data_IF_923301104468
#
_entry.id   IF_923301104468
#
_cell.length_a   1.000
_cell.length_b   1.000
_cell.length_c   1.000
_cell.angle_alpha   90.00
_cell.angle_beta   90.00
_cell.angle_gamma   90.00
#
_symmetry.space_group_name_H-M   'P 1'
#
loop_
_entity.id
_entity.type
_entity.pdbx_description
1 polymer ?
#
# COMPACT_ATOMS: atom_id res chain seq x y z
N UNK A 1 -0.50 -11.46 -13.71
CA UNK A 1 0.32 -10.30 -13.04
C UNK A 1 1.10 -10.88 -11.82
N UNK A 2 0.97 -10.98 -10.58
CA UNK A 2 1.76 -11.80 -9.70
C UNK A 2 2.98 -12.40 -10.10
N UNK A 3 2.96 -13.57 -11.00
CA UNK A 3 4.27 -14.12 -11.68
C UNK A 3 5.42 -13.36 -12.68
N UNK A 4 4.40 -12.61 -13.45
CA UNK A 4 5.29 -11.27 -14.09
C UNK A 4 6.20 -9.77 -12.84
N UNK A 5 5.29 -9.60 -12.12
CA UNK A 5 6.27 -8.73 -10.96
C UNK A 5 6.95 -9.52 -10.24
N UNK A 6 6.84 -10.84 -9.82
CA UNK A 6 7.84 -11.73 -9.38
C UNK A 6 9.13 -11.95 -9.99
N UNK A 7 9.24 -11.88 -11.60
CA UNK A 7 10.12 -12.14 -12.76
C UNK A 7 10.66 -10.48 -12.57
N UNK A 8 10.32 -9.39 -12.58
CA UNK A 8 10.46 -8.36 -12.18
C UNK A 8 11.52 -8.25 -11.57
N UNK A 9 11.07 -8.22 -9.82
CA UNK A 9 11.34 -8.49 -8.21
C UNK A 9 13.20 -9.12 -8.05
N UNK A 10 13.06 -10.17 -9.25
CA UNK A 10 14.32 -11.00 -9.61
C UNK A 10 15.25 -10.49 -10.39
N UNK A 11 15.10 -9.41 -11.12
CA UNK A 11 16.30 -8.62 -12.12
C UNK A 11 17.00 -8.07 -11.79
N UNK A 12 18.28 -7.77 -11.94
CA UNK A 12 19.59 -7.61 -11.48
C UNK A 12 19.86 -5.96 -11.21
N UNK A 13 18.90 -5.63 -11.90
CA UNK A 13 18.32 -3.77 -12.28
C UNK A 13 17.47 -3.45 -10.70
N UNK A 14 18.32 -2.57 -9.89
CA UNK A 14 17.12 -2.30 -9.14
C UNK A 14 16.23 -1.83 -9.95
N UNK A 15 14.88 -2.03 -8.63
CA UNK A 15 13.35 -1.42 -9.37
C UNK A 15 12.78 -0.85 -7.94
N UNK A 16 11.94 0.61 -8.10
CA UNK A 16 11.39 0.77 -7.34
C UNK A 16 9.85 0.36 -7.63
N UNK A 17 8.99 -0.51 -7.09
CA UNK A 17 7.77 -0.81 -7.32
C UNK A 17 7.07 0.34 -6.35
N UNK A 18 5.95 0.48 -6.53
CA UNK A 18 4.29 1.08 -5.97
C UNK A 18 3.52 -0.22 -6.51
N UNK A 19 2.49 0.12 -5.17
CA UNK A 19 1.26 -1.07 -5.68
C UNK A 19 0.55 -0.15 -4.55
N UNK A 20 -0.53 0.07 -5.71
CA UNK A 20 -2.03 0.69 -5.09
C UNK A 20 -3.05 -0.23 -4.26
N UNK A 21 -2.17 -0.77 -3.26
CA UNK A 21 -3.14 -1.09 -2.09
C UNK A 21 -2.88 -1.45 -0.54
N UNK A 22 -3.55 -1.60 0.58
CA UNK A 22 -2.81 -1.22 1.79
C UNK A 22 -2.00 -2.99 1.92
N UNK A 23 -1.38 -2.10 2.34
CA UNK A 23 -0.15 -3.94 2.70
C UNK A 23 -0.66 -4.58 3.75
N UNK A 24 -1.38 -4.26 4.72
CA UNK A 24 -1.65 -4.58 6.13
C UNK A 24 -2.37 -3.37 6.55
N UNK A 25 -3.23 -4.10 7.92
CA UNK A 25 -4.32 -3.63 8.75
C UNK A 25 -4.06 -2.83 9.56
N UNK A 26 -5.11 -1.74 10.57
CA UNK A 26 -4.68 -0.99 11.23
C UNK A 26 -4.43 -1.78 12.89
N UNK A 27 -3.89 -1.43 14.38
CA UNK A 27 -3.57 -2.18 15.36
C UNK A 27 -4.83 -2.65 16.13
N UNK A 28 -6.22 -2.29 15.40
CA UNK A 28 -7.19 -2.46 16.30
C UNK A 28 -7.75 -3.95 15.40
N UNK A 29 -7.44 -4.17 14.17
CA UNK A 29 -7.49 -5.52 13.76
C UNK A 29 -6.43 -6.74 14.59
N UNK A 30 -5.38 -6.28 14.48
CA UNK A 30 -4.10 -7.27 15.50
C UNK A 30 -4.72 -7.10 16.82
N UNK A 31 -5.22 -6.44 17.42
CA UNK A 31 -5.65 -6.29 18.95
C UNK A 31 -6.99 -7.26 18.90
N UNK A 32 -7.92 -6.87 17.66
CA UNK A 32 -9.19 -7.80 17.89
C UNK A 32 -8.94 -9.38 17.97
N UNK A 33 -7.61 -9.84 17.14
CA UNK A 33 -7.38 -10.95 16.82
C UNK A 33 -6.42 -11.73 17.52
N UNK A 34 -5.73 -11.12 18.38
CA UNK A 34 -4.31 -11.33 19.15
C UNK A 34 -3.49 -11.85 18.36
N UNK A 35 -3.22 -11.20 16.92
CA UNK A 35 -2.04 -10.99 16.59
C UNK A 35 -0.84 -10.25 17.21
N UNK A 36 0.08 -10.74 16.80
CA UNK A 36 1.40 -10.28 17.16
C UNK A 36 1.58 -9.03 16.01
N UNK A 37 2.09 -8.17 16.68
CA UNK A 37 2.54 -7.22 16.08
C UNK A 37 3.90 -7.51 14.72
N UNK A 38 3.59 -8.63 13.98
CA UNK A 38 4.59 -8.95 13.27
C UNK A 38 3.62 -8.57 11.90
N UNK A 39 4.27 -8.49 10.89
CA UNK A 39 3.66 -8.53 9.34
C UNK A 39 3.78 -9.82 8.72
N UNK A 40 5.07 -10.30 8.54
CA UNK A 40 4.84 -11.89 8.43
C UNK A 40 3.66 -12.76 8.65
N UNK A 41 3.96 -13.01 10.01
CA UNK A 41 2.56 -13.69 10.76
C UNK A 41 1.31 -12.77 10.65
N UNK A 42 1.25 -11.83 10.41
CA UNK A 42 -0.09 -11.05 9.79
C UNK A 42 -0.46 -11.77 8.36
N UNK A 43 0.79 -11.60 7.21
CA UNK A 43 0.34 -12.24 6.09
C UNK A 43 0.31 -13.38 6.06
N UNK A 44 0.92 -14.11 7.07
CA UNK A 44 0.29 -16.02 6.97
C UNK A 44 -1.39 -16.25 7.66
N UNK A 45 -1.39 -15.47 8.58
CA UNK A 45 -2.69 -15.08 9.44
C UNK A 45 -3.82 -15.13 8.50
N UNK A 46 -3.92 -13.87 7.42
CA UNK A 46 -5.06 -13.57 6.79
C UNK A 46 -4.38 -14.07 5.79
N UNK A 47 -3.06 -14.75 4.85
CA UNK A 47 -3.97 -16.09 3.53
C UNK A 47 -4.64 -17.13 4.29
N UNK A 48 -4.48 -17.33 5.35
CA UNK A 48 -5.58 -18.73 5.78
C UNK A 48 -7.03 -18.65 5.89
N UNK A 49 -7.33 -16.93 6.25
CA UNK A 49 -8.68 -16.58 6.34
C UNK A 49 -9.24 -16.01 4.64
N UNK A 50 -8.50 -15.65 4.15
CA UNK A 50 -8.36 -15.29 3.24
C UNK A 50 -7.88 -15.38 1.78
N UNK A 51 -7.54 -16.90 1.25
CA UNK A 51 -7.01 -17.66 0.38
C UNK A 51 -7.59 -17.09 -1.20
N UNK A 52 -7.28 -15.63 -1.46
CA UNK A 52 -7.47 -14.86 -2.75
C UNK A 52 -6.94 -15.52 -3.50
N UNK A 53 -5.71 -15.88 -3.29
CA UNK A 53 -4.22 -16.10 -4.11
C UNK A 53 -4.77 -17.89 -4.94
N UNK A 54 -5.41 -18.67 -3.94
CA UNK A 54 -5.95 -19.57 -4.57
C UNK A 54 -7.06 -19.70 -5.67
N UNK A 55 -7.41 -20.87 -6.29
CA UNK A 55 -7.95 -21.02 -8.06
C UNK A 55 -9.57 -20.77 -7.36
N UNK A 56 -9.95 -20.19 -8.03
CA UNK A 56 -12.01 -20.11 -7.89
C UNK A 56 -12.15 -19.17 -6.40
N UNK A 57 -11.31 -19.05 -5.61
CA UNK A 57 -11.26 -17.91 -4.52
C UNK A 57 -11.37 -16.34 -5.16
N UNK A 58 -12.26 -15.65 -4.42
CA UNK A 58 -12.23 -14.31 -4.63
C UNK A 58 -12.58 -13.51 -3.43
N UNK A 59 -12.85 -11.67 -3.21
CA UNK A 59 -12.79 -11.44 -2.11
C UNK A 59 -14.29 -11.53 -2.04
N UNK A 60 -15.61 -11.55 -2.82
CA UNK A 60 -16.74 -11.18 -2.79
C UNK A 60 -17.48 -12.52 -2.35
N UNK A 61 -16.76 -14.00 -2.45
CA UNK A 61 -17.25 -15.07 -2.13
C UNK A 61 -17.17 -15.58 -0.21
N UNK A 62 -15.76 -14.78 0.38
CA UNK A 62 -15.45 -14.77 1.24
C UNK A 62 -16.05 -13.84 2.31
N UNK A 63 -16.70 -13.06 2.06
CA UNK A 63 -17.94 -11.38 2.67
C UNK A 63 -18.46 -12.26 3.27
N UNK A 64 -19.05 -11.60 4.20
CA UNK A 64 -20.62 -12.10 4.90
C UNK A 64 -21.70 -11.94 3.40
N UNK A 65 -21.95 -13.23 3.51
CA UNK A 65 -23.68 -13.86 2.96
C UNK A 65 -22.95 -14.41 1.52
N UNK A 66 -21.61 -14.36 1.29
CA UNK A 66 -20.91 -14.66 0.20
C UNK A 66 -21.19 -16.91 1.04
N UNK A 67 -20.35 -17.67 -0.40
CA UNK A 67 -20.55 -19.37 -0.07
C UNK A 67 -19.75 -19.96 0.91
N UNK A 68 -18.22 -18.98 1.19
CA UNK A 68 -17.52 -18.98 1.60
C UNK A 68 -16.73 -18.49 2.90
N UNK A 69 -18.30 -18.49 3.59
CA UNK A 69 -17.82 -17.08 4.79
C UNK A 69 -18.16 -17.66 6.24
N UNK A 70 -18.31 -19.13 6.41
CA UNK A 70 -18.65 -19.73 7.90
C UNK A 70 -17.58 -18.74 9.32
N UNK A 71 -16.32 -18.29 8.81
CA UNK A 71 -15.20 -18.30 9.84
C UNK A 71 -14.03 -16.88 9.04
N UNK A 72 -14.29 -16.13 7.90
CA UNK A 72 -13.67 -15.34 7.71
C UNK A 72 -13.09 -13.94 8.40
N UNK A 73 -11.92 -13.94 9.21
CA UNK A 73 -11.16 -12.64 9.53
C UNK A 73 -12.06 -11.26 9.11
N UNK A 74 -13.35 -10.32 9.77
CA UNK A 74 -13.66 -9.77 9.21
C UNK A 74 -13.11 -8.05 10.06
N UNK A 75 -13.11 -6.79 9.23
CA UNK A 75 -12.60 -5.44 9.92
C UNK A 75 -14.40 -4.76 9.92
N UNK A 76 -13.65 -3.75 10.33
CA UNK A 76 -14.92 -2.48 10.30
C UNK A 76 -14.39 -1.40 9.47
N UNK A 77 -15.31 -1.01 8.51
CA UNK A 77 -15.15 0.25 7.69
C UNK A 77 -14.77 1.59 8.55
N UNK A 78 -14.65 1.82 10.00
CA UNK A 78 -14.10 2.68 10.85
C UNK A 78 -13.23 3.05 11.10
N UNK A 79 -12.04 1.27 11.57
CA UNK A 79 -10.98 1.23 11.39
C UNK A 79 -10.14 1.98 10.21
N UNK A 80 -8.80 2.60 10.47
CA UNK A 80 -7.88 3.24 10.42
C UNK A 80 -6.50 3.21 10.50
N UNK A 81 -5.61 2.56 9.52
CA UNK A 81 -4.21 2.86 9.80
C UNK A 81 -4.04 4.36 10.12
N UNK A 82 -2.70 4.54 11.04
CA UNK A 82 -1.88 5.39 11.36
C UNK A 82 -1.74 6.23 9.61
N UNK A 83 -1.30 5.23 8.45
CA UNK A 83 -0.81 6.38 7.56
C UNK A 83 -2.30 6.57 6.49
N UNK A 84 -3.10 5.78 6.68
CA UNK A 84 -4.52 5.99 6.09
C UNK A 84 -4.75 7.78 6.90
N UNK A 85 -5.53 7.86 8.12
CA UNK A 85 -5.39 8.92 9.08
C UNK A 85 -4.33 10.23 8.52
N UNK A 86 -3.43 9.64 8.12
CA UNK A 86 -2.27 11.12 7.35
C UNK A 86 -2.02 11.29 6.06
N UNK A 87 -3.13 10.27 5.44
CA UNK A 87 -3.29 11.62 3.85
C UNK A 87 -3.31 12.74 3.73
N UNK A 88 -4.45 12.79 4.52
CA UNK A 88 -5.00 14.56 4.53
C UNK A 88 -4.09 15.59 4.97
N UNK A 89 -2.38 15.07 5.72
CA UNK A 89 -1.84 16.07 5.93
C UNK A 89 -0.28 15.32 4.91
N UNK A 90 -1.12 14.54 4.05
CA UNK A 90 0.14 14.73 3.01
C UNK A 90 0.32 15.39 1.66
N UNK A 91 1.65 15.98 1.40
CA UNK A 91 2.19 17.30 0.94
C UNK A 91 1.69 16.79 -0.25
N UNK A 92 1.19 16.86 -1.03
CA UNK A 92 1.35 16.99 -2.86
C UNK A 92 2.88 18.04 -2.85
N UNK A 93 4.20 17.84 -3.38
CA UNK A 93 5.11 18.01 -3.25
C UNK A 93 5.76 17.66 -4.46
N UNK A 94 5.26 19.00 -5.59
CA UNK A 94 5.46 19.05 -6.88
C UNK A 94 5.82 20.52 -6.99
N UNK A 95 6.98 20.96 -7.07
CA UNK A 95 7.44 22.15 -7.57
C UNK A 95 7.27 23.53 -6.72
N UNK A 96 8.38 24.04 -6.08
CA UNK A 96 8.57 25.23 -5.66
C UNK A 96 7.90 25.69 -4.37
N UNK A 97 8.37 26.20 -3.60
CA UNK A 97 7.48 26.95 -2.55
C UNK A 97 5.83 27.30 -2.80
N UNK A 98 4.81 27.03 -2.08
CA UNK A 98 3.66 27.98 -1.42
C UNK A 98 2.77 27.28 -0.17
N UNK A 99 2.67 28.33 0.59
CA UNK A 99 1.44 27.95 1.42
C UNK A 99 0.59 28.35 -0.15
N UNK A 100 -0.99 27.10 0.93
CA UNK A 100 -2.03 27.45 0.76
C UNK A 100 -2.52 26.15 -1.10
N UNK A 101 -2.68 25.43 -0.92
CA UNK A 101 -3.46 24.29 -1.35
C UNK A 101 -4.85 24.59 -1.47
N UNK A 102 -5.08 25.13 -1.97
CA UNK A 102 -6.98 24.79 -2.00
C UNK A 102 -7.52 23.64 -1.15
N UNK A 103 -8.83 23.84 -0.97
CA UNK A 103 -9.42 22.27 -0.09
C UNK A 103 -9.83 21.50 -1.07
N UNK A 104 -9.99 21.99 -2.41
CA UNK A 104 -10.80 20.78 -3.21
C UNK A 104 -9.74 20.39 -4.08
N UNK A 105 -8.27 20.95 -4.10
CA UNK A 105 -7.20 20.14 -4.41
C UNK A 105 -6.18 19.23 -3.60
N UNK A 106 -7.02 19.30 -2.13
CA UNK A 106 -6.19 18.15 -1.17
C UNK A 106 -6.41 16.88 -1.74
N UNK A 107 -5.56 15.71 -1.34
CA UNK A 107 -5.91 14.57 -1.71
C UNK A 107 -6.79 13.71 -0.50
N UNK A 108 -8.11 13.43 -1.08
CA UNK A 108 -8.73 12.73 0.06
C UNK A 108 -8.11 11.76 0.93
N UNK A 109 -9.19 12.02 2.18
CA UNK A 109 -8.74 11.20 2.65
C UNK A 109 -8.68 9.74 2.47
N UNK A 110 -7.64 8.32 2.75
CA UNK A 110 -7.70 7.12 2.09
C UNK A 110 -8.51 6.73 3.16
N UNK A 111 -9.62 5.64 2.19
CA UNK A 111 -10.51 5.13 3.12
C UNK A 111 -10.33 3.87 3.76
N UNK A 112 -10.85 3.15 4.45
CA UNK A 112 -10.38 2.25 5.04
C UNK A 112 -10.00 1.17 4.54
N UNK A 113 -9.39 -0.02 4.69
CA UNK A 113 -9.32 -1.20 3.77
C UNK A 113 -10.49 -1.96 4.02
N UNK A 114 -11.00 -1.97 4.68
CA UNK A 114 -12.13 -2.35 5.13
C UNK A 114 -13.54 -2.05 4.53
N UNK A 115 -13.59 -0.42 3.92
CA UNK A 115 -14.91 -0.12 3.08
C UNK A 115 -15.01 -0.53 1.82
N UNK A 116 -15.94 -1.85 1.79
CA UNK A 116 -15.97 -2.35 0.75
C UNK A 116 -17.29 -1.45 -0.08
N UNK A 117 -17.41 -1.32 -1.27
CA UNK A 117 -18.40 -1.56 -2.49
C UNK A 117 -18.64 -0.17 -2.35
N UNK A 118 -18.19 0.76 -1.90
CA UNK A 118 -18.18 2.51 -2.36
C UNK A 118 -16.44 2.67 -3.46
N UNK A 119 -17.34 3.99 -4.36
CA UNK A 119 -16.06 4.74 -5.40
C UNK A 119 -14.65 5.25 -4.76
N UNK A 120 -13.54 4.45 -5.35
CA UNK A 120 -12.57 4.42 -4.93
C UNK A 120 -11.61 4.12 -3.39
N UNK A 121 -13.02 2.87 -2.88
CA UNK A 121 -11.99 1.85 -2.22
C UNK A 121 -10.76 1.17 -3.16
N UNK A 122 -10.28 0.72 -1.75
CA UNK A 122 -9.01 -0.07 -1.95
C UNK A 122 -9.30 -1.23 -1.57
N UNK A 123 -11.04 -1.84 -0.61
CA UNK A 123 -10.79 -2.76 0.09
C UNK A 123 -10.93 -4.37 -1.01
N UNK A 124 -11.07 -4.11 -1.76
CA UNK A 124 -11.28 -5.51 -2.46
C UNK A 124 -9.70 -5.58 -2.86
N UNK A 125 -9.44 -4.93 -3.64
CA UNK A 125 -7.98 -5.23 -4.35
C UNK A 125 -6.99 -5.07 -2.94
N UNK A 126 -6.90 -4.75 -1.81
CA UNK A 126 -6.40 -5.18 -0.64
C UNK A 126 -6.63 -6.39 -0.20
N UNK A 127 -7.86 -7.26 0.04
CA UNK A 127 -7.82 -8.31 0.45
C UNK A 127 -7.34 -9.16 -0.68
N UNK A 128 -7.65 -9.31 -1.84
CA UNK A 128 -7.55 -9.74 -2.88
C UNK A 128 -6.10 -10.16 -3.03
N UNK A 129 -4.86 -9.12 -2.99
CA UNK A 129 -3.39 -8.57 -3.12
C UNK A 129 -2.73 -9.38 -2.34
N UNK A 130 -3.13 -9.22 -1.06
CA UNK A 130 -2.35 -9.54 0.73
C UNK A 130 -1.66 -10.99 0.21
N UNK A 131 -2.37 -11.98 -0.20
CA UNK A 131 -2.33 -13.22 -0.22
C UNK A 131 -0.94 -13.66 -1.16
N UNK A 132 -1.08 -12.51 -2.43
CA UNK A 132 -0.37 -12.55 -3.29
C UNK A 132 1.15 -11.39 -2.89
N UNK A 133 0.84 -10.69 -2.23
CA UNK A 133 2.29 -10.32 -1.34
C UNK A 133 3.18 -11.06 -0.44
N UNK A 134 2.65 -11.72 0.63
CA UNK A 134 3.17 -13.61 0.99
C UNK A 134 3.77 -13.61 -0.04
N UNK A 135 2.81 -14.23 -0.98
CA UNK A 135 3.74 -15.17 -2.02
C UNK A 135 4.92 -14.49 -2.78
N UNK A 136 4.83 -13.21 -3.67
CA UNK A 136 6.15 -12.36 -3.23
C UNK A 136 7.34 -12.65 -2.41
N UNK A 137 6.64 -12.00 -1.57
CA UNK A 137 7.77 -11.83 0.06
C UNK A 137 9.05 -13.30 -0.36
N UNK A 138 8.10 -14.37 -0.20
CA UNK A 138 8.12 -16.07 0.29
C UNK A 138 9.31 -16.34 -1.09
N UNK A 139 9.13 -15.38 -1.97
CA UNK A 139 9.58 -16.00 -3.31
C UNK A 139 10.87 -15.41 -3.90
N UNK A 140 10.86 -13.67 -3.66
CA UNK A 140 11.67 -12.59 -4.01
C UNK A 140 13.15 -12.61 -3.66
N UNK A 141 12.70 -13.39 -2.55
CA UNK A 141 14.43 -13.51 -1.91
C UNK A 141 15.13 -12.23 -0.99
N UNK A 142 16.08 -11.96 -0.64
CA UNK A 142 16.76 -10.83 0.28
C UNK A 142 16.97 -9.51 -0.96
N UNK A 143 16.85 -10.14 -2.06
CA UNK A 143 17.33 -8.85 -2.70
C UNK A 143 15.71 -7.53 -2.59
N UNK A 144 14.50 -7.77 -2.55
CA UNK A 144 13.32 -7.03 -1.91
C UNK A 144 13.90 -6.11 -0.68
N UNK A 145 13.13 -4.99 -0.80
CA UNK A 145 13.14 -4.77 0.30
C UNK A 145 12.05 -4.03 0.46
N UNK A 146 10.83 -4.79 1.50
CA UNK A 146 9.55 -4.43 1.20
C UNK A 146 9.54 -3.10 2.87
N UNK A 147 9.21 -2.09 1.99
CA UNK A 147 9.66 -1.10 2.95
C UNK A 147 7.42 -0.54 3.29
N UNK A 148 7.83 0.14 4.72
CA UNK A 148 8.43 0.03 5.61
C UNK A 148 9.12 -1.63 6.57
N UNK A 149 8.11 -2.45 6.09
CA UNK A 149 8.40 -3.95 7.11
C UNK A 149 10.00 -3.59 7.18
N UNK A 150 10.97 -4.06 6.55
CA UNK A 150 12.36 -4.42 6.51
C UNK A 150 12.96 -4.00 6.88
N UNK A 151 12.27 -2.64 7.48
CA UNK A 151 13.31 -1.05 8.32
C UNK A 151 12.86 0.20 6.62
N UNK A 152 13.29 1.10 7.61
CA UNK A 152 12.64 2.91 7.07
C UNK A 152 14.29 3.20 6.01
N UNK A 153 15.34 2.39 6.58
CA UNK A 153 16.29 2.67 5.61
C UNK A 153 16.63 1.50 5.00
N UNK A 154 16.99 2.34 3.43
CA UNK A 154 16.67 1.01 2.71
C UNK A 154 18.61 0.99 1.94
N UNK A 155 18.92 -0.12 2.18
CA UNK A 155 20.31 -0.27 1.50
C UNK A 155 20.36 -0.05 -0.09
N UNK A 156 21.68 -0.08 0.14
CA UNK A 156 21.90 0.39 -1.36
C UNK A 156 21.64 -1.18 -2.49
N UNK A 157 21.28 -0.77 -3.62
CA UNK A 157 21.00 -1.60 -4.80
C UNK A 157 20.05 -3.10 -4.56
N UNK A 158 19.11 -2.17 -3.43
CA UNK A 158 17.54 -3.61 -3.01
C UNK A 158 16.86 -2.64 -4.14
N UNK A 159 15.86 -3.98 -4.78
CA UNK A 159 14.69 -3.56 -4.97
C UNK A 159 13.57 -3.26 -4.33
N UNK A 160 12.57 -2.25 -4.55
CA UNK A 160 11.81 -1.43 -3.18
C UNK A 160 10.52 -2.05 -3.56
N UNK A 161 9.65 -2.10 -2.98
CA UNK A 161 8.24 -2.55 -2.83
C UNK A 161 7.48 -1.78 -1.60
N UNK A 162 7.04 -0.82 -2.21
CA UNK A 162 6.25 0.07 -1.37
C UNK A 162 4.80 0.46 -1.53
N UNK A 163 4.10 0.70 -0.53
CA UNK A 163 2.66 1.21 -0.70
C UNK A 163 2.69 2.20 -1.45
N UNK A 164 1.50 2.36 -2.41
CA UNK A 164 1.63 3.78 -3.08
C UNK A 164 -0.35 4.41 -3.00
N UNK A 165 -0.37 5.42 -2.85
CA UNK A 165 -1.55 6.23 -2.95
C UNK A 165 -1.87 7.13 -4.40
N UNK A 166 -2.04 6.78 -5.60
CA UNK A 166 -1.78 7.28 -6.60
C UNK A 166 -2.85 8.86 -6.76
N UNK A 167 -3.64 9.04 -5.89
CA UNK A 167 -4.39 9.78 -5.28
C UNK A 167 -3.70 10.97 -4.82
N UNK A 168 -2.65 10.57 -4.54
CA UNK A 168 -1.48 11.85 -4.14
C UNK A 168 -0.88 12.69 -5.12
N UNK A 169 -0.78 12.18 -6.51
CA UNK A 169 0.20 12.65 -7.67
C UNK A 169 -0.72 12.65 -9.12
N UNK A 170 -2.12 11.90 -8.82
CA UNK A 170 -3.16 11.81 -10.03
C UNK A 170 -3.30 13.18 -10.83
N UNK A 171 -3.41 14.03 -10.15
CA UNK A 171 -3.75 15.56 -9.93
C UNK A 171 -2.81 16.36 -11.07
N UNK A 172 -1.32 15.61 -10.99
CA UNK A 172 -0.22 16.50 -11.26
C UNK A 172 -0.47 16.20 -13.25
N UNK A 173 -0.82 14.98 -13.75
CA UNK A 173 -0.53 14.91 -15.04
C UNK A 173 -2.01 15.20 -15.78
N UNK A 174 -2.29 15.41 -16.97
CA UNK A 174 -3.70 15.35 -18.04
C UNK A 174 -4.16 13.63 -17.58
N UNK A 175 -5.32 13.41 -17.50
CA UNK A 175 -6.04 12.17 -17.85
C UNK A 175 -5.75 11.43 -19.21
N UNK A 176 -6.37 12.59 -20.09
CA UNK A 176 -6.27 12.33 -21.95
C UNK A 176 -7.07 11.27 -22.08
N UNK A 177 -7.21 10.29 -22.69
CA UNK A 177 -7.81 9.04 -23.21
C UNK A 177 -7.71 7.75 -22.15
N UNK A 178 -6.71 7.82 -21.06
CA UNK A 178 -6.41 6.80 -19.97
C UNK A 178 -7.60 6.50 -19.04
N UNK A 179 -7.90 4.52 -19.31
CA UNK A 179 -8.92 4.64 -17.80
C UNK A 179 -8.29 5.43 -16.73
N UNK A 180 -9.49 5.16 -15.71
CA UNK A 180 -8.60 5.30 -14.30
C UNK A 180 -7.55 4.64 -13.98
N UNK A 181 -7.60 3.36 -13.70
CA UNK A 181 -6.83 2.24 -13.60
C UNK A 181 -5.20 2.68 -14.31
N UNK A 182 -5.59 2.84 -15.54
CA UNK A 182 -4.23 3.28 -16.32
C UNK A 182 -3.60 4.98 -15.70
N UNK A 183 -4.55 5.72 -15.65
CA UNK A 183 -3.93 6.98 -15.38
C UNK A 183 -2.92 6.89 -13.81
N UNK A 184 -3.53 6.09 -12.87
CA UNK A 184 -3.18 5.86 -11.72
C UNK A 184 -1.63 5.14 -11.83
N UNK A 185 -1.75 3.64 -12.70
CA UNK A 185 -0.37 3.49 -12.84
C UNK A 185 0.50 4.05 -13.63
N UNK A 186 -0.02 5.38 -14.26
CA UNK A 186 0.96 6.22 -15.13
C UNK A 186 1.66 6.83 -14.23
N UNK A 187 0.72 7.77 -13.16
CA UNK A 187 1.11 8.70 -12.58
C UNK A 187 2.30 8.32 -11.48
N UNK A 188 1.57 7.13 -10.56
CA UNK A 188 2.55 6.70 -9.86
C UNK A 188 4.07 6.14 -10.71
N UNK A 189 4.00 5.74 -11.60
CA UNK A 189 5.65 5.57 -12.70
C UNK A 189 6.33 6.64 -12.12
N UNK A 190 5.35 7.64 -13.63
CA UNK A 190 6.31 9.00 -13.62
C UNK A 190 6.42 10.13 -12.67
N UNK A 191 5.55 9.86 -11.11
CA UNK A 191 5.73 10.56 -10.13
C UNK A 191 7.53 9.90 -9.26
N UNK A 192 7.24 8.73 -9.29
CA UNK A 192 8.61 8.09 -8.63
C UNK A 192 9.82 8.13 -9.63
N UNK A 193 9.56 8.22 -10.88
CA UNK A 193 10.91 8.17 -12.08
C UNK A 193 11.50 9.72 -11.81
N UNK A 194 10.58 10.65 -12.08
CA UNK A 194 10.87 12.19 -11.14
C UNK A 194 11.37 12.74 -10.37
N UNK A 195 10.73 11.77 -9.04
CA UNK A 195 11.36 11.98 -7.63
C UNK A 195 12.40 11.38 -7.51
N UNK A 196 13.06 10.40 -8.08
CA UNK A 196 14.30 9.54 -8.34
C UNK A 196 15.19 10.72 -9.15
N UNK A 197 15.17 11.12 -10.33
CA UNK A 197 15.88 12.06 -11.19
C UNK A 197 16.37 12.83 -10.13
N UNK A 198 14.88 13.69 -9.51
CA UNK A 198 15.78 15.20 -8.88
C UNK A 198 16.62 15.10 -7.35
N UNK A 199 16.34 13.79 -7.48
CA UNK A 199 17.52 13.34 -6.20
C UNK A 199 16.38 13.69 -4.87
N UNK A 200 15.12 13.71 -4.57
CA UNK A 200 14.45 13.61 -3.71
C UNK A 200 13.72 12.91 -3.16
N UNK A 201 13.79 11.72 -4.18
CA UNK A 201 12.95 10.20 -3.74
C UNK A 201 13.38 9.86 -2.14
N UNK A 202 14.64 9.27 -1.92
CA UNK A 202 15.26 9.81 -0.71
C UNK A 202 14.59 10.03 1.27
N UNK A 203 13.93 11.22 0.71
CA UNK A 203 13.38 11.63 1.75
C UNK A 203 11.74 11.20 1.72
N UNK A 204 10.94 11.03 0.68
CA UNK A 204 9.53 10.28 1.00
C UNK A 204 9.86 8.75 1.96
N UNK A 205 11.19 8.26 1.81
CA UNK A 205 11.26 6.96 2.70
C UNK A 205 11.26 7.33 3.98
N UNK A 206 11.34 8.83 4.36
CA UNK A 206 11.88 9.44 5.54
C UNK A 206 11.19 10.29 6.34
N UNK A 207 9.61 9.99 6.54
CA UNK A 207 8.55 11.07 6.32
C UNK A 207 9.08 11.04 8.43
N UNK A 208 9.10 12.68 8.64
CA UNK A 208 9.12 12.91 10.26
C UNK A 208 7.99 12.50 11.28
N UNK A 209 8.16 11.43 11.56
CA UNK A 209 7.37 10.58 12.78
C UNK A 209 7.69 10.42 13.80
N UNK A 210 7.05 10.14 15.07
CA UNK A 210 7.00 10.02 16.41
C UNK A 210 7.36 8.76 16.37
N UNK A 211 8.44 7.91 17.28
CA UNK A 211 8.89 6.73 17.51
C UNK A 211 8.02 5.70 17.35
N UNK A 212 6.76 6.26 18.02
CA UNK A 212 5.52 5.57 18.09
C UNK A 212 4.96 4.85 17.02
N UNK A 213 4.66 6.30 16.02
CA UNK A 213 4.28 6.14 14.43
C UNK A 213 5.04 4.76 13.93
N UNK A 214 6.31 5.26 14.30
CA UNK A 214 7.38 4.41 13.37
C UNK A 214 7.51 2.91 13.89
N UNK A 215 7.20 2.65 15.39
CA UNK A 215 6.68 0.80 15.64
C UNK A 215 5.57 1.11 15.37
N UNK A 216 4.54 1.37 15.33
CA UNK A 216 3.29 0.55 14.44
C UNK A 216 3.04 0.64 13.11
N UNK A 217 4.14 1.34 12.60
CA UNK A 217 4.29 1.34 11.10
C UNK A 217 5.05 -0.11 10.51
N UNK A 218 5.75 -0.41 11.41
CA UNK A 218 6.61 -1.59 11.35
C UNK A 218 5.65 -2.86 11.45
N UNK A 219 4.14 -2.54 11.41
CA UNK A 219 3.10 -4.13 11.00
C UNK A 219 2.26 -3.28 10.61
N UNK A 220 1.49 -2.17 10.60
CA UNK A 220 0.50 -1.92 9.79
C UNK A 220 0.97 -0.98 8.32
N UNK A 221 2.48 -0.80 8.21
CA UNK A 221 2.69 -0.39 7.00
C UNK A 221 2.49 1.12 6.87
N UNK A 222 3.57 2.00 5.98
CA UNK A 222 2.81 3.32 5.64
C UNK A 222 2.58 3.01 3.82
N UNK A 223 2.52 4.66 3.71
CA UNK A 223 2.03 5.05 2.05
C UNK A 223 3.32 5.50 1.47
N UNK A 224 3.61 5.58 0.82
CA UNK A 224 4.76 6.73 0.18
C UNK A 224 4.40 7.96 -0.31
N UNK A 225 5.12 8.83 0.25
CA UNK A 225 4.58 10.47 0.38
C UNK A 225 3.94 10.91 1.00
N UNK A 226 3.38 10.14 2.14
CA UNK A 226 2.65 10.14 3.67
C UNK A 226 3.08 10.94 4.32
N UNK A 227 3.69 12.56 4.74
CA UNK A 227 3.86 12.90 5.63
C UNK A 227 3.14 13.45 6.86
#
# INVERSE_FOLDING_TARGET
MAQWLLDRLKESTPTLVGIDHGFSFPLCYFDQYHLPPDWSQFLNDFQRHWPTDQPGINVQSLRPGGADNDEARQGNATWRRCAEIRTREAKVRGGGEQLGIPVERRTPRAKSVFHFGVPGSVAHSTHAGLPWLRTLRTKAGERVHWWPFDGWDIPAGKTVVAEVYPSLWSGLWPREDRTQDQHDAYCTAAWLQQADQDGTLASFFQPNRTDTERAIAAFEGWILGVS
#
